data_IF_771839810920
#
_entry.id   IF_771839810920
#
_cell.length_a   1.000
_cell.length_b   1.000
_cell.length_c   1.000
_cell.angle_alpha   90.00
_cell.angle_beta   90.00
_cell.angle_gamma   90.00
#
_symmetry.space_group_name_H-M   'P 1'
#
loop_
_entity.id
_entity.type
_entity.pdbx_description
1 polymer ?
#
# COMPACT_ATOMS: atom_id res chain seq x y z
N UNK A 1 1.74 -21.69 8.97
CA UNK A 1 0.70 -21.44 7.75
C UNK A 1 -0.93 -21.03 7.79
N UNK A 2 -1.17 -19.65 7.39
CA UNK A 2 -2.50 -19.43 7.13
C UNK A 2 -3.23 -19.56 5.61
N UNK A 3 -3.80 -20.08 5.14
CA UNK A 3 -4.12 -20.15 3.66
C UNK A 3 -5.23 -19.19 3.13
N UNK A 4 -5.09 -18.83 1.80
CA UNK A 4 -6.29 -17.86 1.45
C UNK A 4 -7.48 -18.05 1.91
N UNK A 5 -8.03 -19.44 1.59
CA UNK A 5 -9.19 -20.24 2.16
C UNK A 5 -9.18 -20.46 3.47
N UNK A 6 -8.46 -19.98 4.88
CA UNK A 6 -8.29 -20.55 5.99
C UNK A 6 -8.12 -22.24 6.16
N UNK A 7 -8.51 -22.70 5.62
CA UNK A 7 -8.43 -23.86 5.50
C UNK A 7 -8.73 -24.81 6.36
N UNK A 8 -9.53 -24.42 7.63
CA UNK A 8 -10.03 -24.88 9.04
C UNK A 8 -11.23 -26.15 8.52
N UNK A 9 -10.90 -27.03 9.56
CA UNK A 9 -11.49 -28.63 9.40
C UNK A 9 -13.46 -28.79 9.42
N UNK A 10 -13.19 -28.54 8.26
CA UNK A 10 -15.32 -28.32 8.45
C UNK A 10 -16.02 -29.06 9.58
N UNK A 11 -15.26 -30.56 9.64
CA UNK A 11 -16.11 -31.51 10.49
C UNK A 11 -15.69 -31.23 11.99
N UNK A 12 -14.49 -30.36 12.31
CA UNK A 12 -14.35 -29.93 13.58
C UNK A 12 -14.71 -28.94 14.00
N UNK A 13 -15.35 -28.90 15.83
CA UNK A 13 -15.83 -27.46 16.07
C UNK A 13 -14.48 -26.75 16.40
N UNK A 14 -14.79 -25.55 16.70
CA UNK A 14 -13.70 -24.32 17.14
C UNK A 14 -12.66 -24.87 17.83
N UNK A 15 -12.88 -25.48 19.13
CA UNK A 15 -11.87 -25.48 20.01
C UNK A 15 -10.86 -27.36 19.19
N UNK A 16 -11.62 -27.49 18.53
CA UNK A 16 -11.01 -29.16 17.92
C UNK A 16 -9.85 -28.72 16.99
N UNK A 17 -10.44 -27.63 16.39
CA UNK A 17 -9.65 -27.14 15.02
C UNK A 17 -8.34 -26.35 15.88
N UNK A 18 -8.60 -25.37 16.73
CA UNK A 18 -7.75 -24.62 17.21
C UNK A 18 -6.10 -25.64 17.99
N UNK A 19 -7.15 -26.56 18.78
CA UNK A 19 -6.04 -27.78 19.73
C UNK A 19 -5.88 -28.92 18.17
N UNK A 20 -6.47 -28.75 17.28
CA UNK A 20 -5.39 -29.86 16.35
C UNK A 20 -4.06 -30.39 16.71
N UNK A 21 -3.23 -28.82 16.39
CA UNK A 21 -1.86 -29.37 16.46
C UNK A 21 -1.38 -29.38 17.66
N UNK A 22 -2.05 -29.61 18.75
CA UNK A 22 -1.15 -30.26 20.16
C UNK A 22 -1.71 -31.67 20.33
N UNK A 23 -2.72 -32.65 19.38
CA UNK A 23 -2.44 -33.90 19.74
C UNK A 23 -1.14 -34.36 19.35
N UNK A 24 -0.56 -33.55 18.63
CA UNK A 24 1.28 -34.49 18.53
C UNK A 24 1.93 -34.19 20.15
N UNK A 25 1.68 -33.54 20.63
CA UNK A 25 2.69 -32.95 21.98
C UNK A 25 2.29 -33.87 23.18
N UNK A 26 1.37 -34.24 23.18
CA UNK A 26 0.84 -35.44 24.19
C UNK A 26 0.59 -34.90 25.60
N UNK A 27 -0.32 -34.44 25.72
CA UNK A 27 -0.66 -32.71 26.14
C UNK A 27 -1.50 -33.85 27.31
N UNK A 28 -1.77 -33.42 28.81
CA UNK A 28 -3.07 -33.82 29.02
C UNK A 28 -4.20 -33.02 28.61
N UNK A 29 -5.41 -33.43 28.91
CA UNK A 29 -6.40 -32.96 28.69
C UNK A 29 -6.86 -31.16 29.11
N UNK A 30 -6.56 -31.29 30.81
CA UNK A 30 -6.54 -29.93 31.09
C UNK A 30 -5.52 -28.87 30.44
N UNK A 31 -4.30 -29.22 30.40
CA UNK A 31 -3.35 -28.38 29.57
C UNK A 31 -3.50 -28.08 28.10
N UNK A 32 -4.41 -28.84 27.09
CA UNK A 32 -4.79 -28.83 26.14
C UNK A 32 -5.74 -27.69 26.15
N UNK A 33 -6.88 -27.54 27.03
CA UNK A 33 -7.87 -27.14 26.96
C UNK A 33 -7.35 -25.67 27.57
N UNK A 34 -7.01 -25.31 28.82
CA UNK A 34 -6.41 -23.63 29.28
C UNK A 34 -5.67 -23.60 27.84
N UNK A 35 -4.67 -23.80 26.79
CA UNK A 35 -4.08 -23.60 25.69
C UNK A 35 -5.02 -23.23 24.58
N UNK A 36 -5.98 -24.23 24.23
CA UNK A 36 -7.07 -23.35 23.57
C UNK A 36 -7.68 -22.29 24.02
N UNK A 37 -8.23 -22.36 25.13
CA UNK A 37 -9.41 -21.10 25.70
C UNK A 37 -8.09 -20.22 25.86
N UNK A 38 -7.15 -20.32 26.31
CA UNK A 38 -6.15 -18.78 26.23
C UNK A 38 -5.84 -18.35 24.78
N UNK A 39 -5.99 -19.28 23.97
CA UNK A 39 -5.52 -18.83 22.61
C UNK A 39 -7.38 -18.02 21.52
N UNK A 40 -7.78 -18.82 21.97
CA UNK A 40 -9.19 -18.26 21.91
C UNK A 40 -9.71 -17.04 22.27
N UNK A 41 -9.21 -16.47 23.71
CA UNK A 41 -9.14 -15.35 24.00
C UNK A 41 -8.26 -14.19 23.59
N UNK A 42 -6.97 -14.14 23.29
CA UNK A 42 -6.27 -13.62 22.52
C UNK A 42 -6.67 -13.64 20.83
N UNK A 43 -7.74 -13.98 20.43
CA UNK A 43 -8.23 -13.84 18.99
C UNK A 43 -9.93 -13.11 18.80
N UNK A 44 -10.10 -13.10 20.41
CA UNK A 44 -11.90 -12.95 20.79
C UNK A 44 -12.65 -13.54 19.83
N UNK A 45 -12.75 -14.86 20.30
CA UNK A 45 -13.26 -16.26 20.26
C UNK A 45 -13.89 -16.84 21.23
N UNK A 46 -14.07 -15.85 22.57
CA UNK A 46 -14.15 -17.28 24.43
C UNK A 46 -14.77 -17.74 23.99
N UNK A 47 -16.57 -17.40 23.68
CA UNK A 47 -17.72 -18.44 23.73
C UNK A 47 -17.94 -19.10 22.29
N UNK A 48 -16.99 -19.56 21.72
CA UNK A 48 -16.86 -20.40 20.48
C UNK A 48 -17.10 -21.55 20.50
N UNK A 49 -15.95 -22.04 21.52
CA UNK A 49 -15.42 -23.14 21.82
C UNK A 49 -16.01 -24.59 21.02
N UNK A 50 -17.30 -24.68 21.27
CA UNK A 50 -18.20 -25.66 20.68
C UNK A 50 -18.98 -25.27 18.82
N UNK A 51 -18.45 -24.42 18.75
CA UNK A 51 -19.52 -24.26 17.19
C UNK A 51 -18.85 -24.71 16.59
N UNK A 52 -19.84 -25.16 15.58
CA UNK A 52 -19.12 -26.12 14.21
C UNK A 52 -18.75 -24.76 12.82
N UNK A 53 -17.30 -25.69 12.61
CA UNK A 53 -16.38 -24.78 11.71
C UNK A 53 -17.57 -23.90 10.40
N UNK A 54 -18.56 -24.50 10.04
CA UNK A 54 -19.46 -24.00 9.41
C UNK A 54 -20.46 -22.98 9.78
N UNK A 55 -20.87 -22.75 10.64
CA UNK A 55 -21.22 -21.73 11.36
C UNK A 55 -20.63 -20.45 11.63
N UNK A 56 -19.20 -19.96 11.18
CA UNK A 56 -18.84 -19.00 11.28
C UNK A 56 -18.60 -17.90 9.94
N UNK A 57 -18.47 -16.71 10.30
CA UNK A 57 -18.34 -15.64 9.54
C UNK A 57 -16.98 -15.99 9.22
N UNK A 58 -16.55 -15.43 7.65
CA UNK A 58 -15.33 -15.24 7.33
C UNK A 58 -14.46 -15.00 7.99
N UNK A 59 -14.35 -13.67 8.93
CA UNK A 59 -13.69 -13.25 9.76
C UNK A 59 -13.14 -14.03 11.00
N UNK A 60 -14.46 -14.65 11.18
CA UNK A 60 -14.56 -15.56 12.55
C UNK A 60 -13.36 -17.07 11.95
N UNK A 61 -14.01 -17.25 10.59
CA UNK A 61 -12.82 -18.48 10.03
C UNK A 61 -11.37 -18.27 10.16
N UNK A 62 -10.81 -16.61 9.81
CA UNK A 62 -9.75 -16.49 10.08
C UNK A 62 -9.30 -16.49 10.94
N UNK A 63 -10.16 -16.20 12.32
CA UNK A 63 -9.52 -15.87 13.50
C UNK A 63 -8.87 -17.60 14.35
N UNK A 64 -10.26 -18.53 13.72
CA UNK A 64 -10.00 -19.69 14.19
C UNK A 64 -8.43 -20.49 13.12
N UNK A 65 -8.28 -20.35 12.21
CA UNK A 65 -7.12 -20.25 11.30
C UNK A 65 -5.93 -19.97 12.24
N UNK A 66 -5.92 -18.72 12.61
CA UNK A 66 -4.77 -17.65 12.95
C UNK A 66 -4.29 -18.45 14.22
N UNK A 67 -5.75 -18.60 14.95
CA UNK A 67 -5.61 -19.07 16.41
C UNK A 67 -4.86 -20.45 16.32
N UNK A 68 -5.64 -21.35 15.60
CA UNK A 68 -4.84 -22.49 15.23
C UNK A 68 -3.45 -22.58 14.93
N UNK A 69 -2.53 -21.74 13.92
CA UNK A 69 -1.30 -21.53 13.65
C UNK A 69 -0.67 -21.34 15.23
N UNK A 70 -1.01 -20.31 16.13
CA UNK A 70 -0.14 -19.45 16.43
C UNK A 70 -0.27 -20.32 18.33
N UNK A 71 -0.96 -21.32 18.35
CA UNK A 71 -1.54 -22.04 19.37
C UNK A 71 -0.39 -22.93 19.53
N UNK A 72 0.98 -23.40 18.57
CA UNK A 72 2.13 -24.01 18.31
C UNK A 72 3.03 -23.47 18.69
N UNK A 73 3.30 -21.62 19.12
CA UNK A 73 4.32 -20.54 19.45
C UNK A 73 5.00 -21.27 18.33
N UNK A 74 4.99 -20.33 17.01
CA UNK A 74 6.26 -20.27 15.76
C UNK A 74 6.85 -19.35 16.21
N UNK A 75 7.82 -19.05 15.72
CA UNK A 75 8.71 -18.13 15.74
C UNK A 75 8.24 -17.59 14.13
N UNK A 76 7.85 -17.87 13.17
CA UNK A 76 7.26 -16.77 11.76
C UNK A 76 6.03 -17.66 11.62
N UNK A 77 4.74 -16.68 11.69
CA UNK A 77 3.52 -17.24 10.68
C UNK A 77 4.00 -16.08 9.28
N UNK A 78 3.46 -17.85 8.82
CA UNK A 78 3.13 -17.34 7.16
C UNK A 78 1.84 -16.77 7.02
N UNK A 79 1.18 -16.00 6.07
CA UNK A 79 0.08 -15.76 5.50
C UNK A 79 -0.05 -15.55 4.25
N UNK A 80 -0.74 -16.10 3.52
CA UNK A 80 -1.17 -16.60 2.18
C UNK A 80 -2.55 -15.49 1.60
N UNK A 81 -2.03 -14.32 1.31
CA UNK A 81 -3.44 -13.82 1.03
C UNK A 81 -4.28 -13.61 1.79
N UNK A 82 -4.33 -13.62 3.30
CA UNK A 82 -5.18 -13.93 3.87
C UNK A 82 -6.99 -13.37 3.93
N UNK A 83 -6.98 -12.17 3.67
CA UNK A 83 -7.87 -10.76 3.46
C UNK A 83 -8.50 -10.54 2.16
N UNK A 84 -8.04 -11.56 0.95
CA UNK A 84 -8.46 -11.63 -0.35
C UNK A 84 -9.64 -11.84 -0.30
N UNK A 85 -10.71 -12.40 0.67
CA UNK A 85 -11.82 -13.15 0.50
C UNK A 85 -12.84 -12.35 0.81
N UNK A 86 -12.77 -11.08 1.70
CA UNK A 86 -13.36 -10.00 2.60
C UNK A 86 -13.62 -9.29 2.00
N UNK A 87 -14.89 -8.86 2.05
CA UNK A 87 -15.44 -7.30 1.58
C UNK A 87 -14.44 -6.07 2.31
N UNK A 88 -14.52 -5.11 1.96
CA UNK A 88 -13.23 -3.52 2.10
C UNK A 88 -13.81 -3.26 3.45
N UNK A 89 -15.50 -2.82 3.69
CA UNK A 89 -15.38 -3.00 5.50
C UNK A 89 -14.76 -3.76 6.06
N UNK A 90 -14.77 -5.09 5.91
CA UNK A 90 -14.31 -6.13 7.02
C UNK A 90 -12.98 -6.17 6.87
N UNK A 91 -12.24 -6.12 5.67
CA UNK A 91 -10.81 -6.12 5.17
C UNK A 91 -9.93 -5.41 6.14
N UNK A 92 -10.44 -3.88 6.10
CA UNK A 92 -9.57 -2.71 6.74
C UNK A 92 -9.61 -3.10 7.83
N UNK A 93 -11.09 -3.42 8.99
CA UNK A 93 -11.22 -3.72 10.57
C UNK A 93 -9.98 -4.84 10.63
N UNK A 94 -10.06 -6.07 9.48
CA UNK A 94 -9.06 -7.25 9.63
C UNK A 94 -7.47 -6.97 9.94
N UNK A 95 -7.31 -5.84 8.62
CA UNK A 95 -5.80 -5.18 8.87
C UNK A 95 -5.36 -4.90 10.12
N UNK A 96 -6.39 -3.63 11.03
CA UNK A 96 -5.34 -3.62 12.39
C UNK A 96 -5.90 -4.61 13.12
N UNK A 97 -6.86 -5.35 13.58
CA UNK A 97 -6.80 -6.82 14.18
C UNK A 97 -5.76 -7.12 14.22
N UNK A 98 -5.12 -7.49 12.49
CA UNK A 98 -4.14 -8.77 12.69
C UNK A 98 -2.62 -7.65 12.64
N UNK A 99 -2.59 -6.45 12.63
CA UNK A 99 -2.01 -5.65 13.22
C UNK A 99 -1.10 -5.86 14.59
N UNK A 100 -2.49 -5.13 15.36
CA UNK A 100 -2.34 -5.74 16.93
C UNK A 100 -2.10 -7.02 17.45
N UNK A 101 -2.69 -7.94 16.87
CA UNK A 101 -2.01 -9.29 17.11
C UNK A 101 -0.84 -9.77 16.80
N UNK A 102 -0.24 -9.43 15.43
CA UNK A 102 1.33 -9.11 15.81
C UNK A 102 2.16 -8.26 16.40
N UNK A 103 1.79 -7.11 17.18
CA UNK A 103 2.81 -6.86 17.83
C UNK A 103 2.11 -7.10 19.60
N UNK A 104 0.87 -7.84 19.87
CA UNK A 104 0.81 -8.76 21.15
C UNK A 104 1.53 -10.25 20.87
N UNK A 105 1.22 -10.83 20.15
CA UNK A 105 2.29 -12.19 19.78
C UNK A 105 4.07 -11.76 19.82
N UNK A 106 4.23 -10.79 19.34
CA UNK A 106 6.34 -10.06 18.96
C UNK A 106 6.21 -10.95 18.55
N UNK A 107 5.92 -12.18 17.16
CA UNK A 107 6.53 -12.96 16.41
C UNK A 107 6.40 -11.97 14.99
N UNK A 108 7.46 -12.82 14.11
CA UNK A 108 7.49 -12.34 12.70
C UNK A 108 6.77 -13.07 12.04
N UNK A 109 5.47 -12.02 10.87
CA UNK A 109 5.01 -12.49 9.73
C UNK A 109 5.04 -12.24 8.76
N UNK A 110 5.15 -13.17 8.26
CA UNK A 110 5.39 -13.20 6.32
C UNK A 110 4.17 -12.99 5.86
N UNK A 111 3.82 -12.04 5.02
CA UNK A 111 2.68 -11.40 4.33
C UNK A 111 2.69 -11.62 3.04
N UNK A 112 1.88 -12.20 2.47
CA UNK A 112 1.87 -12.86 0.83
C UNK A 112 0.34 -11.96 0.44
N UNK A 113 0.26 -10.98 -0.57
CA UNK A 113 -0.59 -10.08 -1.04
C UNK A 113 -0.45 -9.64 -2.07
N UNK A 114 -1.45 -9.71 -3.28
CA UNK A 114 -1.69 -8.66 -4.69
C UNK A 114 -2.20 -7.25 -4.27
N UNK A 115 -2.87 -7.64 -2.97
CA UNK A 115 -2.96 -5.85 -2.52
C UNK A 115 -2.24 -5.14 -2.19
N UNK A 116 -1.74 -3.96 -2.58
CA UNK A 116 -0.80 -2.71 -2.36
C UNK A 116 -1.44 -1.93 -0.88
N UNK A 117 -2.82 -1.88 -0.86
CA UNK A 117 -2.72 -1.02 0.50
C UNK A 117 -2.66 -1.93 1.87
N UNK A 118 -3.23 -3.30 1.64
CA UNK A 118 -2.65 -4.23 2.90
C UNK A 118 -1.06 -4.42 2.73
N UNK A 119 -0.54 -4.61 1.90
CA UNK A 119 1.15 -4.24 2.20
C UNK A 119 1.52 -2.95 3.15
N UNK A 120 1.03 -2.15 2.08
CA UNK A 120 1.20 -0.52 2.98
C UNK A 120 0.86 -0.25 4.30
N UNK A 121 0.19 -0.51 4.69
CA UNK A 121 -0.90 -0.86 5.87
C UNK A 121 -0.50 -1.48 7.07
N UNK A 122 0.12 -2.87 6.59
CA UNK A 122 0.34 -3.70 7.81
C UNK A 122 1.88 -4.02 7.61
N UNK A 123 2.64 -3.83 6.94
CA UNK A 123 4.09 -4.47 7.24
C UNK A 123 5.12 -3.30 7.72
N UNK A 124 6.16 -3.92 7.95
CA UNK A 124 7.19 -2.62 8.10
C UNK A 124 8.22 -2.80 7.40
N UNK A 125 8.28 -3.89 6.70
CA UNK A 125 9.32 -4.09 5.23
C UNK A 125 8.52 -4.67 4.09
N UNK A 126 8.39 -4.61 3.00
CA UNK A 126 7.92 -5.00 1.38
C UNK A 126 8.70 -5.24 0.73
N UNK A 127 8.94 -6.63 0.02
CA UNK A 127 9.45 -6.72 -0.55
C UNK A 127 8.60 -6.75 -2.34
N UNK A 128 8.74 -5.98 -2.82
CA UNK A 128 8.23 -6.11 -4.16
C UNK A 128 9.51 -7.18 -5.65
N UNK A 129 8.51 -7.99 -5.54
CA UNK A 129 8.41 -9.13 -6.62
C UNK A 129 8.07 -8.98 -8.15
N UNK A 130 8.64 -9.23 -9.41
CA UNK A 130 8.48 -9.51 -10.55
C UNK A 130 9.40 -10.76 -11.27
N UNK A 131 8.46 -11.66 -11.39
CA UNK A 131 8.93 -12.70 -12.91
C UNK A 131 9.66 -13.77 -11.66
N UNK A 132 9.31 -13.69 -10.75
CA UNK A 132 10.27 -14.90 -9.06
C UNK A 132 11.43 -13.97 -8.81
N UNK A 133 11.87 -12.79 -8.73
CA UNK A 133 12.54 -12.11 -8.52
C UNK A 133 12.25 -11.09 -7.62
N UNK A 134 13.11 -10.52 -6.46
CA UNK A 134 13.10 -9.13 -5.49
C UNK A 134 13.55 -8.28 -6.02
N UNK A 135 13.14 -7.18 -6.69
CA UNK A 135 13.38 -6.01 -7.24
C UNK A 135 13.41 -4.90 -6.33
N UNK A 136 12.75 -4.78 -5.38
CA UNK A 136 13.15 -3.59 -4.35
C UNK A 136 12.80 -4.17 -2.50
N UNK A 137 13.26 -3.73 -2.24
CA UNK A 137 12.66 -4.42 -0.44
C UNK A 137 13.07 -2.50 0.24
N UNK A 138 12.21 -2.26 1.16
CA UNK A 138 11.87 -0.97 1.54
C UNK A 138 10.64 -0.99 2.29
N UNK A 139 10.94 0.62 3.72
CA UNK A 139 9.81 0.02 4.20
C UNK A 139 8.52 0.51 3.54
N UNK A 140 7.09 1.14 3.65
CA UNK A 140 6.25 1.16 3.07
C UNK A 140 6.37 2.58 2.43
N UNK A 141 6.72 3.49 3.50
CA UNK A 141 7.20 5.02 3.08
C UNK A 141 8.04 5.19 1.54
N UNK A 142 9.43 4.75 2.13
CA UNK A 142 10.13 4.70 1.05
C UNK A 142 9.98 3.92 0.06
N UNK A 143 9.14 2.76 0.29
CA UNK A 143 8.48 2.41 -1.00
C UNK A 143 7.81 3.28 -2.61
N UNK A 144 6.76 3.72 -1.46
CA UNK A 144 5.81 4.83 -1.97
C UNK A 144 6.51 6.45 -2.61
N UNK A 145 7.29 6.66 -1.57
CA UNK A 145 8.28 8.09 -2.17
C UNK A 145 9.29 7.82 -2.68
N UNK A 146 10.25 6.44 -2.80
CA UNK A 146 11.26 6.50 -3.69
C UNK A 146 11.63 5.11 -4.31
N UNK A 147 10.21 4.89 -5.38
CA UNK A 147 10.64 3.63 -5.93
C UNK A 147 11.51 3.31 -6.88
N UNK A 148 13.05 2.23 -7.30
CA UNK A 148 13.61 2.30 -7.79
C UNK A 148 13.39 1.93 -8.96
N UNK A 149 12.06 1.98 -9.83
CA UNK A 149 11.97 1.81 -11.35
C UNK A 149 10.49 2.71 -11.23
N UNK A 150 9.97 2.74 -12.62
CA UNK A 150 9.20 2.94 -13.15
C UNK A 150 7.97 1.82 -13.09
N UNK A 151 8.45 0.94 -13.05
CA UNK A 151 7.49 -0.96 -13.02
C UNK A 151 7.37 -0.59 -11.48
N UNK A 152 8.27 -0.61 -10.15
CA UNK A 152 7.64 -0.29 -9.35
C UNK A 152 6.59 0.48 -8.47
N UNK A 153 6.87 1.96 -9.20
CA UNK A 153 6.43 2.93 -8.74
C UNK A 153 4.55 3.13 -9.81
N UNK A 154 4.42 2.38 -10.85
CA UNK A 154 2.92 2.14 -11.30
C UNK A 154 2.80 1.30 -10.56
N UNK A 155 3.08 -0.26 -9.57
CA UNK A 155 2.84 -0.90 -8.96
C UNK A 155 2.20 -0.53 -7.46
N UNK A 156 3.10 0.04 -7.25
CA UNK A 156 2.90 0.87 -5.91
C UNK A 156 1.64 2.53 -5.99
N UNK A 157 0.98 2.39 -6.35
CA UNK A 157 -0.53 3.09 -6.43
C UNK A 157 -0.17 3.50 -7.64
N UNK A 158 -0.75 5.20 -8.46
CA UNK A 158 -1.07 5.82 -9.28
C UNK A 158 0.48 6.69 -9.18
N UNK A 159 0.90 6.94 -10.30
CA UNK A 159 2.11 7.94 -10.98
C UNK A 159 1.90 8.67 -12.12
N UNK A 160 2.48 9.93 -12.05
CA UNK A 160 2.53 10.88 -13.12
C UNK A 160 3.85 10.44 -13.84
N UNK A 161 4.14 10.60 -14.96
CA UNK A 161 4.90 9.90 -15.84
C UNK A 161 5.69 10.58 -16.74
N UNK A 162 6.38 11.51 -16.72
CA UNK A 162 7.25 13.18 -17.89
C UNK A 162 8.40 12.79 -17.86
N UNK A 163 8.70 12.75 -19.40
CA UNK A 163 10.16 12.13 -20.15
C UNK A 163 10.81 13.92 -19.80
N UNK A 164 12.15 13.67 -19.29
CA UNK A 164 13.23 14.84 -18.87
C UNK A 164 14.43 14.40 -19.48
N UNK A 165 15.03 15.29 -19.48
CA UNK A 165 16.59 15.09 -19.21
C UNK A 165 17.87 15.44 -17.81
N UNK A 166 18.21 14.41 -17.31
CA UNK A 166 19.36 15.42 -16.23
C UNK A 166 20.34 15.72 -16.58
N UNK A 167 20.32 16.89 -16.71
CA UNK A 167 21.34 17.43 -17.18
C UNK A 167 22.60 17.84 -16.22
N UNK A 168 22.64 18.35 -14.80
CA UNK A 168 24.15 17.78 -14.25
C UNK A 168 23.44 16.96 -13.06
N UNK A 169 24.41 16.08 -12.39
CA UNK A 169 24.48 15.56 -11.37
C UNK A 169 25.79 16.35 -10.48
N UNK A 170 25.40 16.88 -9.05
CA UNK A 170 26.11 17.53 -8.44
C UNK A 170 25.71 17.11 -6.81
N UNK A 171 27.05 16.98 -5.95
CA UNK A 171 27.02 16.44 -4.28
C UNK A 171 25.55 17.20 -4.00
N UNK A 172 25.54 18.54 -3.91
CA UNK A 172 24.21 18.79 -3.20
C UNK A 172 22.98 19.38 -4.28
N UNK A 173 23.06 19.46 -5.08
CA UNK A 173 21.77 19.79 -5.99
C UNK A 173 22.03 18.85 -7.24
N UNK A 174 21.06 18.53 -8.04
CA UNK A 174 20.82 17.96 -9.29
C UNK A 174 19.97 18.56 -10.13
N UNK A 175 20.32 18.82 -11.09
CA UNK A 175 19.41 19.87 -12.14
C UNK A 175 18.59 18.95 -13.33
N UNK A 176 17.45 19.17 -13.36
CA UNK A 176 16.39 18.05 -14.81
C UNK A 176 15.56 19.14 -15.35
N UNK A 177 15.73 18.97 -16.46
CA UNK A 177 14.99 19.79 -17.46
C UNK A 177 13.73 18.73 -17.76
N UNK A 178 12.70 19.41 -17.34
CA UNK A 178 10.94 18.55 -17.29
C UNK A 178 10.51 19.36 -18.56
N UNK A 179 11.48 19.88 -19.56
CA UNK A 179 10.62 20.00 -20.75
C UNK A 179 9.73 21.92 -20.65
N UNK A 180 8.30 21.02 -20.71
CA UNK A 180 7.66 22.50 -20.56
C UNK A 180 7.28 22.73 -18.75
N UNK A 181 7.91 22.21 -18.08
CA UNK A 181 7.86 22.47 -17.01
C UNK A 181 9.25 23.29 -16.49
N UNK A 182 9.85 23.09 -17.09
CA UNK A 182 11.41 24.12 -17.17
C UNK A 182 12.47 23.04 -16.30
N UNK A 183 12.99 23.76 -15.50
CA UNK A 183 14.57 23.09 -15.32
C UNK A 183 14.18 23.17 -13.40
N UNK A 184 14.02 22.23 -12.67
CA UNK A 184 13.78 22.10 -11.35
C UNK A 184 15.63 21.40 -11.01
N UNK A 185 15.48 21.89 -9.68
CA UNK A 185 16.42 21.29 -8.82
C UNK A 185 15.98 20.42 -7.95
N UNK A 186 16.73 19.66 -8.00
CA UNK A 186 16.13 18.10 -7.10
C UNK A 186 17.39 17.95 -6.34
N UNK A 187 16.83 17.35 -4.71
CA UNK A 187 17.92 16.68 -3.83
C UNK A 187 18.57 15.51 -4.45
N UNK A 188 19.23 14.90 -3.97
CA UNK A 188 20.54 13.69 -4.61
C UNK A 188 19.20 12.59 -3.97
N UNK A 189 18.84 12.74 -2.79
CA UNK A 189 17.65 11.51 -2.07
C UNK A 189 16.15 11.54 -2.98
N UNK A 190 15.94 12.15 -4.40
CA UNK A 190 15.22 11.99 -5.22
C UNK A 190 15.41 11.14 -6.19
N UNK A 191 16.71 10.76 -6.34
CA UNK A 191 17.19 9.82 -7.28
C UNK A 191 17.24 8.51 -6.70
N UNK A 192 17.06 7.71 -6.38
CA UNK A 192 16.53 6.43 -6.17
C UNK A 192 18.17 5.62 -6.44
N UNK A 193 18.17 5.38 -7.24
CA UNK A 193 19.56 4.91 -8.06
C UNK A 193 20.61 6.02 -8.76
N UNK A 194 22.15 5.75 -8.75
CA UNK A 194 22.79 6.67 -9.34
C UNK A 194 22.68 6.81 -11.11
N UNK A 195 22.15 7.96 -11.25
CA UNK A 195 22.06 8.17 -12.92
C UNK A 195 23.41 9.20 -13.46
N UNK A 196 23.55 8.58 -14.13
CA UNK A 196 24.42 9.57 -15.27
C UNK A 196 23.26 10.78 -15.89
N UNK A 197 24.39 11.95 -16.34
CA UNK A 197 23.35 12.89 -17.24
C UNK A 197 22.98 11.93 -18.64
N UNK A 198 21.67 12.76 -19.11
CA UNK A 198 20.83 11.89 -20.02
C UNK A 198 19.20 11.96 -19.96
N UNK A 199 18.66 10.93 -21.00
CA UNK A 199 16.96 10.73 -20.75
C UNK A 199 16.68 10.51 -19.47
N UNK A 200 15.84 11.30 -18.40
CA UNK A 200 15.18 10.48 -17.35
C UNK A 200 13.67 10.04 -17.40
N UNK A 201 13.34 9.19 -16.69
CA UNK A 201 11.70 9.95 -16.53
C UNK A 201 11.68 10.39 -15.10
N UNK A 202 10.69 11.71 -14.96
CA UNK A 202 10.08 12.09 -13.92
C UNK A 202 8.97 11.70 -13.19
N UNK A 203 8.87 11.24 -11.92
CA UNK A 203 7.68 10.94 -11.69
C UNK A 203 7.02 12.14 -10.86
N UNK A 204 5.62 11.55 -10.80
CA UNK A 204 5.32 12.95 -9.41
C UNK A 204 3.77 12.38 -8.95
N UNK A 205 3.92 11.74 -7.50
CA UNK A 205 2.49 11.49 -7.12
C UNK A 205 1.40 12.09 -7.52
N UNK A 206 -0.14 11.80 -7.69
CA UNK A 206 -1.17 12.58 -8.07
C UNK A 206 -1.76 13.49 -6.68
N UNK A 207 -1.40 13.67 -5.47
CA UNK A 207 -1.56 14.15 -4.60
C UNK A 207 -0.54 14.91 -4.01
N UNK A 208 0.31 14.93 -4.69
CA UNK A 208 1.73 15.78 -4.65
C UNK A 208 1.48 17.24 -5.75
N UNK A 209 0.52 16.99 -6.20
CA UNK A 209 -0.28 18.00 -7.88
C UNK A 209 -0.91 18.37 -6.84
N UNK A 210 -1.65 20.00 -6.86
CA UNK A 210 -2.33 20.72 -6.25
C UNK A 210 -3.22 21.86 -7.86
N UNK A 211 -4.48 21.79 -6.73
CA UNK A 211 -5.32 22.74 -8.01
C UNK A 211 -5.12 24.68 -6.92
N UNK A 212 -4.84 24.99 -7.94
CA UNK A 212 -4.87 26.94 -7.24
C UNK A 212 -6.05 27.55 -7.67
N UNK A 213 -7.19 27.74 -6.84
CA UNK A 213 -8.32 27.95 -6.98
C UNK A 213 -8.11 29.71 -7.02
N UNK A 214 -7.46 30.45 -6.09
CA UNK A 214 -7.27 31.71 -5.94
C UNK A 214 -6.43 32.17 -7.32
N UNK A 215 -6.10 33.90 -7.49
CA UNK A 215 -5.22 34.39 -7.99
C UNK A 215 -3.61 34.22 -7.04
N UNK A 216 -4.07 34.45 -5.63
CA UNK A 216 -3.07 34.18 -4.53
C UNK A 216 -2.46 33.02 -3.68
N UNK A 217 -3.00 32.10 -4.52
CA UNK A 217 -2.20 30.67 -4.45
C UNK A 217 -1.10 30.82 -5.10
N UNK A 218 -0.77 29.80 -4.47
CA UNK A 218 1.28 30.33 -5.24
C UNK A 218 1.72 28.78 -4.72
N UNK A 219 2.65 28.05 -5.28
CA UNK A 219 3.34 26.90 -5.31
C UNK A 219 4.74 27.50 -5.95
N UNK A 220 6.41 26.60 -5.82
CA UNK A 220 7.47 26.80 -6.12
C UNK A 220 7.33 26.63 -7.62
N UNK A 221 6.38 25.81 -8.29
CA UNK A 221 6.22 25.76 -9.61
C UNK A 221 4.65 25.60 -9.97
N UNK A 222 4.42 25.86 -11.14
CA UNK A 222 2.90 26.26 -11.51
C UNK A 222 3.47 26.06 -13.10
N UNK A 223 2.02 25.12 -13.42
CA UNK A 223 1.45 25.16 -14.85
C UNK A 223 0.30 25.43 -15.26
N UNK A 224 -0.58 25.63 -15.90
CA UNK A 224 -1.83 26.15 -16.58
C UNK A 224 -2.02 25.23 -17.32
N UNK A 225 -3.44 24.47 -17.60
CA UNK A 225 -3.62 22.94 -18.32
C UNK A 225 -5.72 23.46 -18.37
N UNK A 226 -6.17 22.41 -19.05
CA UNK A 226 -7.80 22.71 -19.18
C UNK A 226 -7.66 20.85 -18.51
N UNK A 227 -8.96 21.10 -17.51
CA UNK A 227 -9.87 19.84 -16.85
C UNK A 227 -10.22 18.96 -18.29
N UNK A 228 -9.70 17.82 -18.49
CA UNK A 228 -10.61 16.89 -19.10
C UNK A 228 -11.75 16.09 -18.54
N UNK A 229 -10.98 15.25 -17.33
CA UNK A 229 -12.18 14.73 -16.94
C UNK A 229 -12.02 14.86 -15.16
N UNK A 230 -13.58 15.14 -14.36
CA UNK A 230 -13.28 15.01 -12.67
C UNK A 230 -13.97 13.54 -12.18
N UNK A 231 -13.67 13.32 -11.23
CA UNK A 231 -14.30 11.90 -11.23
C UNK A 231 -14.38 12.26 -9.41
N UNK A 232 -15.82 12.50 -8.99
CA UNK A 232 -15.73 12.93 -7.44
C UNK A 232 -15.82 11.26 -6.51
N UNK A 233 -15.01 11.17 -5.66
CA UNK A 233 -14.87 10.17 -4.99
C UNK A 233 -15.79 10.01 -3.42
N UNK A 234 -16.71 11.10 -3.01
CA UNK A 234 -16.73 11.73 -1.61
C UNK A 234 -15.74 12.60 -1.10
N UNK A 235 -14.50 11.90 -0.66
CA UNK A 235 -13.90 12.50 0.14
C UNK A 235 -12.59 12.82 -0.47
N UNK A 236 -12.83 12.25 -1.88
CA UNK A 236 -11.25 12.54 -2.88
C UNK A 236 -12.41 13.14 -4.16
N UNK A 237 -11.56 14.11 -4.80
CA UNK A 237 -12.15 13.91 -6.38
C UNK A 237 -10.48 14.36 -7.21
N UNK A 238 -10.83 13.08 -8.05
CA UNK A 238 -9.30 13.34 -9.35
C UNK A 238 -9.74 13.91 -10.10
N UNK A 239 -8.89 14.56 -10.99
CA UNK A 239 -8.43 15.13 -12.14
C UNK A 239 -7.52 14.96 -12.88
N UNK A 240 -8.21 14.79 -14.57
CA UNK A 240 -7.58 14.26 -15.81
C UNK A 240 -7.00 15.92 -15.80
N UNK A 241 -6.20 16.65 -16.00
CA UNK A 241 -5.59 18.02 -16.40
C UNK A 241 -4.80 17.67 -17.74
N UNK A 242 -5.47 18.12 -19.00
CA UNK A 242 -4.24 18.34 -20.09
C UNK A 242 -3.17 19.46 -19.98
N UNK A 243 -2.65 19.41 -19.85
CA UNK A 243 -1.05 20.46 -20.28
C UNK A 243 -0.92 20.63 -22.07
N UNK A 244 -0.90 21.38 -22.34
CA UNK A 244 0.24 21.81 -23.51
C UNK A 244 1.17 21.60 -23.47
N UNK A 245 1.72 20.36 -24.31
CA UNK A 245 3.39 19.83 -24.56
C UNK A 245 3.71 18.91 -23.94
N UNK A 246 2.39 17.97 -23.23
CA UNK A 246 2.58 16.97 -22.30
C UNK A 246 1.93 15.87 -23.20
N UNK A 247 2.50 14.64 -23.53
CA UNK A 247 2.16 13.43 -23.96
C UNK A 247 0.58 13.18 -23.06
N UNK A 248 0.60 13.06 -22.22
CA UNK A 248 -0.24 12.34 -21.06
C UNK A 248 -0.95 13.38 -20.18
N UNK A 249 -2.13 13.65 -20.16
CA UNK A 249 -2.60 14.05 -18.82
C UNK A 249 -2.17 14.47 -17.49
N UNK A 250 -2.30 15.38 -16.87
CA UNK A 250 -1.71 14.72 -15.26
C UNK A 250 -2.99 14.63 -14.58
N UNK A 251 -2.51 13.30 -13.75
CA UNK A 251 -3.55 13.66 -12.97
C UNK A 251 -3.34 13.68 -11.31
N UNK A 252 -4.46 14.37 -10.71
CA UNK A 252 -4.40 15.25 -9.76
C UNK A 252 -5.31 14.61 -8.62
N UNK A 253 -5.00 14.06 -7.28
CA UNK A 253 -5.97 13.51 -6.64
C UNK A 253 -5.78 14.77 -5.47
N UNK A 254 -7.20 15.68 -5.04
CA UNK A 254 -7.39 16.50 -4.37
C UNK A 254 -8.24 16.31 -3.20
N UNK A 255 -8.43 16.33 -1.79
CA UNK A 255 -9.42 16.22 -0.75
C UNK A 255 -10.63 17.09 -0.80
N UNK A 256 -11.33 16.15 -0.65
CA UNK A 256 -12.36 17.40 -0.90
C UNK A 256 -12.57 18.06 0.18
N UNK A 257 -13.01 19.05 0.44
CA UNK A 257 -12.97 20.28 1.96
C UNK A 257 -14.37 20.92 2.09
N UNK A 258 -15.32 21.15 2.41
CA UNK A 258 -16.00 22.42 2.69
C UNK A 258 -15.62 23.58 2.22
N UNK A 259 -16.55 23.93 1.30
CA UNK A 259 -16.82 25.49 0.58
C UNK A 259 -15.53 25.84 -0.93
N UNK A 260 -14.52 24.06 -1.04
CA UNK A 260 -13.96 24.24 -2.09
C UNK A 260 -14.79 23.76 -3.02
N UNK A 261 -15.18 24.60 -4.68
CA UNK A 261 -15.53 23.93 -5.63
C UNK A 261 -14.70 23.09 -6.09
N UNK A 262 -15.72 22.04 -7.10
CA UNK A 262 -15.17 21.10 -7.77
C UNK A 262 -15.02 21.77 -9.18
N UNK A 263 -14.05 21.33 -9.82
CA UNK A 263 -14.05 22.48 -10.87
C UNK A 263 -14.81 20.95 -12.03
N UNK A 264 -15.01 21.68 -13.39
CA UNK A 264 -15.59 20.76 -14.36
C UNK A 264 -15.00 20.62 -15.58
N UNK A 265 -15.23 19.59 -16.51
CA UNK A 265 -14.72 19.41 -17.20
C UNK A 265 -14.60 20.50 -18.72
N UNK A 266 -13.78 20.72 -19.14
CA UNK A 266 -13.34 21.98 -20.22
C UNK A 266 -13.26 23.21 -19.25
N UNK A 267 -12.87 23.02 -17.70
CA UNK A 267 -12.86 24.57 -17.28
C UNK A 267 -10.79 24.33 -17.12
N UNK A 268 -10.28 26.02 -17.01
CA UNK A 268 -9.11 26.12 -16.91
C UNK A 268 -8.40 25.93 -15.52
N UNK A 269 -7.53 25.41 -14.98
CA UNK A 269 -6.30 24.65 -14.11
C UNK A 269 -5.30 25.66 -14.18
N UNK A 270 -5.02 25.69 -13.14
CA UNK A 270 -3.69 26.05 -12.60
C UNK A 270 -3.35 24.52 -11.68
N UNK A 271 -2.17 24.58 -11.78
CA UNK A 271 -1.49 23.06 -11.65
C UNK A 271 -0.16 23.54 -10.67
N UNK A 272 -0.07 23.05 -9.21
CA UNK A 272 0.98 23.59 -8.71
C UNK A 272 1.83 22.86 -8.09
N UNK A 273 3.10 22.79 -7.28
CA UNK A 273 3.96 21.65 -6.89
C UNK A 273 5.35 21.94 -6.30
N UNK A 274 5.72 21.33 -5.93
CA UNK A 274 7.08 21.71 -4.55
C UNK A 274 8.09 20.74 -5.51
N UNK A 275 9.68 21.08 -5.79
CA UNK A 275 11.08 20.53 -6.01
C UNK A 275 10.65 18.94 -5.83
N UNK A 276 10.75 19.03 -4.10
CA UNK A 276 10.20 17.63 -3.62
C UNK A 276 9.60 16.47 -3.65
N UNK A 277 8.70 16.67 -4.72
CA UNK A 277 7.12 16.44 -5.09
C UNK A 277 7.62 15.32 -6.02
N UNK A 278 8.97 15.38 -6.77
CA UNK A 278 9.25 14.85 -7.67
C UNK A 278 10.35 13.33 -7.04
N UNK A 279 10.42 12.43 -7.96
CA UNK A 279 11.36 11.12 -8.48
C UNK A 279 12.04 11.22 -9.26
N UNK A 280 13.55 10.81 -9.96
CA UNK A 280 14.02 10.74 -10.90
C UNK A 280 14.30 9.55 -10.79
N UNK A 281 13.61 9.01 -12.17
CA UNK A 281 13.95 6.92 -12.35
C UNK A 281 14.27 7.05 -13.69
N UNK A 282 15.49 6.24 -13.82
CA UNK A 282 16.31 5.80 -15.05
C UNK A 282 14.73 5.27 -16.05
N UNK A 283 15.50 6.16 -17.33
CA UNK A 283 14.66 5.52 -18.27
C UNK A 283 15.03 4.61 -19.18
N UNK A 284 14.32 3.31 -18.39
CA UNK A 284 14.61 2.05 -18.77
C UNK A 284 13.19 1.36 -18.59
N UNK A 285 12.92 0.38 -19.27
CA UNK A 285 11.92 -0.25 -19.62
C UNK A 285 11.75 -1.70 -18.72
N UNK A 286 12.77 -1.72 -17.92
CA UNK A 286 13.28 -3.16 -17.14
C UNK A 286 12.53 -3.03 -15.67
#
# INVERSE_FOLDING_TARGET
MVFQSYAIFPHLNVEENVGYGLKRLNLGKDETARRVNEMLKLVDLENYNKRPAHALSGGQRQRVALARSLIMKPKVLLLDEPLSSLDKNLREQMQVELRHLQRTVGITFILVTHDQEEALAMSDRIAVMFEGKIVQIASPQELYSRPKSKRVASFIGVMNFIEGQLLKDGEQVTTVDVGILGNVNVNPDQIPIPLNPGPVIIGIRPEMLTLLFEDRDSTEYEISGVILESTYYGDMTYYNVQVNGLKSPLTISMRNTAGRRVLGDGESARVGWGAESLVILKNSEV
#
